data_IF_958240334511
#
_entry.id   IF_958240334511
#
_cell.length_a   1.000
_cell.length_b   1.000
_cell.length_c   1.000
_cell.angle_alpha   90.00
_cell.angle_beta   90.00
_cell.angle_gamma   90.00
#
_symmetry.space_group_name_H-M   'P 1'
#
loop_
_entity.id
_entity.type
_entity.pdbx_description
1 polymer ?
#
# COMPACT_ATOMS: atom_id res chain seq x y z
N UNK A 1 4.56 4.24 -16.60
CA UNK A 1 3.83 3.94 -15.22
C UNK A 1 3.02 3.41 -15.56
N UNK A 2 2.01 3.18 -14.44
CA UNK A 2 0.89 2.11 -13.57
C UNK A 2 0.30 3.03 -13.34
N UNK A 3 -1.29 3.18 -13.45
CA UNK A 3 -2.52 3.66 -12.62
C UNK A 3 -2.82 3.00 -11.37
N UNK A 4 -3.74 3.29 -10.77
CA UNK A 4 -3.91 2.82 -9.03
C UNK A 4 -4.52 1.36 -9.14
N UNK A 5 -5.34 1.18 -9.95
CA UNK A 5 -5.21 -0.30 -10.23
C UNK A 5 -4.64 -1.45 -10.13
N UNK A 6 -3.29 -0.65 -11.13
CA UNK A 6 -2.19 -1.75 -10.97
C UNK A 6 -0.89 -1.65 -10.04
N UNK A 7 -1.49 0.09 -9.32
CA UNK A 7 -0.74 -0.31 -8.31
C UNK A 7 -1.15 -0.82 -7.07
N UNK A 8 -2.42 -1.18 -7.26
CA UNK A 8 -3.54 -1.26 -5.94
C UNK A 8 -2.96 -3.25 -6.16
N UNK A 9 -3.28 -3.16 -7.49
CA UNK A 9 -2.61 -4.92 -7.71
C UNK A 9 -1.37 -5.89 -7.20
N UNK A 10 -0.40 -4.84 -7.19
CA UNK A 10 0.85 -4.95 -6.95
C UNK A 10 1.46 -5.06 -5.51
N UNK A 11 0.31 -4.13 -4.47
CA UNK A 11 0.67 -4.33 -3.33
C UNK A 11 -0.02 -5.21 -2.99
N UNK A 12 -1.05 -5.45 -3.31
CA UNK A 12 -1.71 -7.13 -3.02
C UNK A 12 -0.81 -8.01 -2.94
N UNK A 13 -0.48 -8.55 -4.15
CA UNK A 13 0.48 -9.84 -4.39
C UNK A 13 1.94 -9.04 -3.48
N UNK A 14 2.26 -8.28 -3.47
CA UNK A 14 3.57 -8.05 -2.14
C UNK A 14 2.48 -8.85 -1.30
N UNK A 15 1.81 -8.33 -0.71
CA UNK A 15 1.07 -8.69 1.19
C UNK A 15 1.25 -9.91 1.23
N UNK A 16 0.06 -10.86 -0.19
CA UNK A 16 -0.16 -12.24 -0.06
C UNK A 16 1.49 -12.83 0.16
N UNK A 17 2.02 -12.62 -0.98
CA UNK A 17 3.81 -12.99 -0.52
C UNK A 17 4.49 -13.13 0.49
N UNK A 18 3.95 -11.68 1.05
CA UNK A 18 4.84 -11.69 2.25
C UNK A 18 4.37 -12.31 3.37
N UNK A 19 2.72 -12.89 3.17
CA UNK A 19 1.95 -13.51 4.38
C UNK A 19 0.61 -13.06 4.92
N UNK A 20 0.49 -11.70 4.28
CA UNK A 20 -0.59 -11.14 4.67
C UNK A 20 -1.90 -10.84 4.09
N UNK A 21 -2.84 -11.40 4.33
CA UNK A 21 -4.45 -10.70 3.99
C UNK A 21 -4.16 -9.68 3.65
N UNK A 22 -4.38 -9.42 1.98
CA UNK A 22 -4.57 -7.97 1.64
C UNK A 22 -6.25 -7.54 1.80
N UNK A 23 -6.53 -6.16 2.55
CA UNK A 23 -7.64 -6.01 2.18
C UNK A 23 -7.72 -4.45 1.95
N UNK A 24 -8.87 -4.00 1.36
CA UNK A 24 -8.67 -2.48 1.71
C UNK A 24 -9.31 -1.87 2.79
N UNK A 25 -9.21 -0.28 2.75
CA UNK A 25 -8.92 0.15 4.16
C UNK A 25 -10.21 0.35 4.95
N UNK A 26 -11.64 -0.03 4.02
CA UNK A 26 -12.51 0.15 4.07
C UNK A 26 -13.37 -1.06 5.11
N UNK A 27 -12.38 -2.33 4.65
CA UNK A 27 -13.22 -3.52 5.38
C UNK A 27 -12.98 -3.80 7.36
N UNK A 28 -13.20 -4.34 7.60
CA UNK A 28 -13.55 -4.60 8.71
C UNK A 28 -12.48 -5.50 9.66
N UNK A 29 -11.64 -5.06 10.20
CA UNK A 29 -10.48 -6.06 10.50
C UNK A 29 -11.20 -6.92 11.85
N UNK A 30 -12.35 -6.62 12.67
CA UNK A 30 -12.90 -7.45 13.49
C UNK A 30 -13.62 -8.48 13.33
N UNK A 31 -13.57 -8.76 11.75
CA UNK A 31 -14.33 -10.49 11.30
C UNK A 31 -13.32 -11.75 11.63
N UNK A 32 -14.31 -12.82 12.88
CA UNK A 32 -13.98 -13.39 12.80
C UNK A 32 -13.05 -14.49 12.32
N UNK A 33 -13.29 -14.04 10.87
CA UNK A 33 -12.81 -15.02 9.86
C UNK A 33 -11.41 -14.79 9.59
N UNK A 34 -11.01 -13.43 10.25
CA UNK A 34 -9.37 -13.20 10.00
C UNK A 34 -8.77 -13.08 11.11
N UNK A 35 -8.98 -13.89 12.59
CA UNK A 35 -8.76 -13.80 13.60
C UNK A 35 -6.80 -14.26 13.70
N UNK A 36 -7.26 -15.58 12.72
CA UNK A 36 -5.65 -16.17 13.03
C UNK A 36 -4.88 -15.74 12.23
N UNK A 37 -4.80 -15.02 11.19
CA UNK A 37 -4.60 -13.96 10.04
C UNK A 37 -3.48 -13.14 9.99
N UNK A 38 -2.61 -12.96 9.54
CA UNK A 38 -1.88 -11.54 9.53
C UNK A 38 -2.48 -10.63 8.39
N UNK A 39 -2.92 -9.57 8.66
CA UNK A 39 -3.87 -8.88 7.79
C UNK A 39 -2.85 -7.48 7.57
N UNK A 40 -3.44 -6.96 6.51
CA UNK A 40 -2.68 -6.00 5.65
C UNK A 40 -3.69 -5.01 4.61
N UNK A 41 -3.96 -4.29 5.30
CA UNK A 41 -4.70 -2.90 5.10
C UNK A 41 -4.18 -1.88 3.80
N UNK A 42 -4.75 -1.81 3.07
CA UNK A 42 -3.93 -0.69 2.07
C UNK A 42 -4.66 0.38 1.88
N UNK A 43 -4.55 1.44 1.46
CA UNK A 43 -5.67 2.85 0.96
C UNK A 43 -4.41 4.18 0.71
N UNK A 44 -5.00 4.49 -0.37
CA UNK A 44 -4.89 5.68 -1.48
C UNK A 44 -5.48 7.19 0.33
N UNK A 45 -4.51 7.54 0.51
CA UNK A 45 -4.19 8.75 1.14
C UNK A 45 -4.73 9.89 0.63
N UNK A 46 -3.75 10.51 -0.11
CA UNK A 46 -3.99 11.65 -0.84
C UNK A 46 -2.87 11.62 -1.97
N UNK A 47 -2.70 12.67 -2.91
CA UNK A 47 -1.75 12.79 -4.20
C UNK A 47 -1.65 14.15 -4.23
N UNK A 48 -0.53 14.46 -4.99
CA UNK A 48 0.00 15.79 -5.66
C UNK A 48 0.28 15.46 -6.97
N UNK A 49 0.21 16.32 -8.19
CA UNK A 49 0.34 16.79 -9.43
C UNK A 49 1.89 17.28 -8.99
N UNK A 50 2.50 16.57 -9.99
CA UNK A 50 4.13 16.73 -10.33
C UNK A 50 4.63 17.12 -10.98
N UNK A 51 4.05 16.90 -12.42
CA UNK A 51 4.29 17.13 -13.75
C UNK A 51 3.11 16.61 -14.50
N UNK A 52 3.01 17.61 -15.69
CA UNK A 52 1.81 17.70 -16.67
C UNK A 52 2.60 17.82 -18.10
N UNK A 53 2.12 16.68 -19.27
CA UNK A 53 2.74 17.09 -20.52
C UNK A 53 1.72 16.92 -21.67
N UNK A 54 1.77 17.40 -22.79
CA UNK A 54 0.31 17.60 -23.63
C UNK A 54 0.90 16.90 -24.67
N UNK A 55 0.56 15.66 -25.67
CA UNK A 55 0.88 15.21 -26.34
C UNK A 55 1.06 15.62 -27.86
N UNK A 56 1.84 15.49 -28.99
CA UNK A 56 2.26 16.85 -30.15
C UNK A 56 0.87 17.10 -30.53
N UNK A 57 -0.02 15.88 -30.97
CA UNK A 57 -1.49 16.32 -31.40
C UNK A 57 -2.26 17.36 -30.50
N UNK A 58 -1.97 17.30 -29.25
CA UNK A 58 -2.77 18.52 -28.20
C UNK A 58 -4.46 17.37 -27.69
N UNK A 59 -4.38 16.47 -28.25
CA UNK A 59 -5.30 15.54 -27.64
C UNK A 59 -5.50 14.88 -26.16
N UNK A 60 -4.44 14.99 -25.88
CA UNK A 60 -3.79 13.76 -24.16
C UNK A 60 -3.25 14.72 -23.71
N UNK A 61 -3.56 14.91 -22.22
CA UNK A 61 -2.51 15.36 -21.43
C UNK A 61 -2.21 13.94 -20.27
N UNK A 62 -0.80 13.89 -20.15
CA UNK A 62 0.16 12.89 -19.32
C UNK A 62 -0.19 13.51 -17.98
N UNK A 63 -0.81 13.35 -16.83
CA UNK A 63 0.08 14.14 -15.58
C UNK A 63 0.63 12.72 -14.78
N UNK A 64 1.68 13.35 -14.32
CA UNK A 64 2.31 12.38 -13.48
C UNK A 64 2.18 13.21 -12.00
N UNK A 65 1.85 11.99 -10.94
CA UNK A 65 1.18 11.77 -9.77
C UNK A 65 1.67 11.59 -8.92
N UNK A 66 2.30 11.68 -7.47
CA UNK A 66 2.87 11.32 -6.62
C UNK A 66 1.89 10.79 -5.56
N UNK A 67 1.26 9.71 -5.32
CA UNK A 67 0.55 9.52 -4.04
C UNK A 67 0.80 8.75 -3.15
N UNK A 68 0.64 9.11 -2.10
CA UNK A 68 0.29 8.77 -0.51
C UNK A 68 -0.32 7.74 -0.43
N UNK A 69 0.02 6.57 0.04
CA UNK A 69 -0.21 5.21 0.04
C UNK A 69 0.25 4.76 1.57
N UNK A 70 -0.99 4.60 2.74
CA UNK A 70 -0.61 4.06 3.93
C UNK A 70 -0.86 2.60 3.87
N UNK A 71 -0.47 1.36 4.55
CA UNK A 71 -0.33 0.11 4.60
C UNK A 71 -0.23 0.44 6.22
N UNK A 72 -1.16 -0.93 6.38
CA UNK A 72 -1.37 -1.19 8.23
C UNK A 72 -0.99 -2.55 8.37
N UNK A 73 0.14 -2.91 8.65
CA UNK A 73 0.55 -4.40 8.52
C UNK A 73 0.31 -4.96 9.85
N UNK A 74 -1.12 -5.62 10.46
CA UNK A 74 -1.39 -6.15 11.59
C UNK A 74 -0.83 -7.78 11.78
N UNK A 75 -0.88 -8.01 13.16
CA UNK A 75 -0.36 -9.25 13.32
C UNK A 75 -1.81 -9.84 13.90
N UNK A 76 -1.51 -11.27 14.22
CA UNK A 76 -2.57 -11.94 14.64
C UNK A 76 -3.63 -11.32 16.13
N UNK A 77 -4.84 -11.35 15.93
CA UNK A 77 -5.67 -11.25 17.06
C UNK A 77 -5.18 -12.32 18.04
N UNK A 78 -4.70 -11.10 19.61
CA UNK A 78 -3.91 -11.67 20.38
C UNK A 78 -2.58 -12.35 20.49
N UNK A 79 -2.07 -11.55 18.96
CA UNK A 79 -0.71 -12.26 18.99
C UNK A 79 0.37 -10.96 19.74
N UNK A 80 0.43 -10.62 20.90
CA UNK A 80 1.13 -9.92 21.07
C UNK A 80 2.86 -10.07 21.44
N UNK A 81 3.05 -11.69 21.51
CA UNK A 81 3.98 -12.22 21.75
C UNK A 81 4.86 -12.36 20.54
N UNK A 82 4.49 -12.34 19.29
CA UNK A 82 4.77 -12.39 17.50
C UNK A 82 5.16 -11.37 16.81
N UNK A 83 6.02 -10.37 17.83
CA UNK A 83 6.75 -8.97 17.17
C UNK A 83 7.99 -9.50 15.77
N UNK A 84 8.37 -10.71 16.45
CA UNK A 84 9.58 -10.94 15.56
C UNK A 84 9.21 -11.10 14.35
N UNK A 85 7.94 -12.17 14.44
CA UNK A 85 7.35 -12.73 13.03
C UNK A 85 6.85 -11.44 12.53
N UNK A 86 5.88 -10.58 13.13
CA UNK A 86 5.16 -9.30 12.17
C UNK A 86 6.49 -8.46 11.54
N UNK A 87 8.17 -8.14 12.50
CA UNK A 87 8.53 -7.33 12.11
C UNK A 87 9.65 -8.06 10.91
N UNK A 88 9.42 -9.15 10.52
CA UNK A 88 10.19 -10.07 9.67
C UNK A 88 9.10 -9.81 8.26
N UNK A 89 7.78 -10.11 8.64
CA UNK A 89 6.99 -9.72 7.58
C UNK A 89 6.90 -8.59 6.96
N UNK A 90 6.71 -7.27 8.00
CA UNK A 90 7.01 -6.18 7.24
C UNK A 90 8.02 -5.71 6.55
N UNK A 91 9.04 -6.49 6.99
CA UNK A 91 10.78 -6.11 6.26
C UNK A 91 10.45 -6.39 5.19
N UNK A 92 10.35 -7.89 4.81
CA UNK A 92 10.00 -8.60 3.59
C UNK A 92 9.29 -7.50 2.64
N UNK A 93 7.81 -7.06 3.27
CA UNK A 93 7.34 -5.88 2.26
C UNK A 93 7.70 -4.87 1.88
N UNK A 94 8.74 -4.26 3.25
CA UNK A 94 9.18 -3.41 2.60
C UNK A 94 10.47 -3.72 1.37
N UNK A 95 11.06 -4.58 1.40
CA UNK A 95 12.27 -4.75 0.60
C UNK A 95 11.40 -5.60 -0.78
N UNK A 96 10.00 -6.07 -1.17
CA UNK A 96 9.68 -6.18 -2.10
C UNK A 96 8.80 -5.33 -2.93
N UNK A 97 8.51 -3.67 -2.37
CA UNK A 97 7.91 -2.45 -2.62
C UNK A 97 9.41 -2.14 -3.60
N UNK A 98 10.74 -1.91 -2.61
CA UNK A 98 11.91 -1.35 -2.95
C UNK A 98 11.98 -2.45 -4.53
N UNK A 99 11.86 -3.07 -4.59
CA UNK A 99 12.61 -4.09 -5.83
C UNK A 99 11.89 -4.06 -7.24
N UNK A 100 10.03 -3.71 -6.57
CA UNK A 100 9.54 -3.74 -7.36
C UNK A 100 9.32 -3.47 -9.39
N UNK A 101 9.11 -3.98 -9.78
CA UNK A 101 9.18 -3.27 -11.52
C UNK A 101 7.65 -2.80 -11.91
N UNK A 102 7.31 -2.96 -11.26
CA UNK A 102 5.69 -2.43 -11.53
C UNK A 102 5.69 -0.85 -11.01
N UNK A 103 5.69 -0.64 -9.68
CA UNK A 103 5.88 0.19 -8.71
C UNK A 103 6.72 1.07 -9.02
N UNK A 104 6.45 2.35 -9.10
CA UNK A 104 7.70 3.83 -8.53
C UNK A 104 7.88 4.50 -7.46
N UNK A 105 8.56 3.71 -6.89
CA UNK A 105 8.61 3.91 -5.40
C UNK A 105 9.07 5.07 -4.89
N UNK A 106 8.88 6.35 -4.59
CA UNK A 106 9.92 7.65 -4.36
C UNK A 106 9.93 7.81 -2.68
N UNK A 107 9.15 7.24 -2.14
CA UNK A 107 9.70 6.93 -0.69
C UNK A 107 8.97 6.11 0.38
N UNK A 108 9.50 5.20 1.39
CA UNK A 108 8.46 4.49 1.85
C UNK A 108 9.11 4.58 3.86
N UNK A 109 8.49 4.90 4.83
CA UNK A 109 9.03 4.89 5.98
C UNK A 109 8.10 3.69 7.19
N UNK A 110 8.23 2.79 7.49
CA UNK A 110 7.77 1.98 8.61
C UNK A 110 8.04 2.54 9.61
N UNK A 111 6.90 2.43 10.53
CA UNK A 111 6.50 3.13 11.64
C UNK A 111 6.91 1.64 13.00
N UNK A 112 6.89 2.29 13.65
CA UNK A 112 6.91 1.13 14.97
C UNK A 112 5.80 0.32 15.20
N UNK A 113 5.86 -0.76 15.82
CA UNK A 113 4.75 -1.40 16.40
C UNK A 113 4.11 -1.00 17.36
N UNK A 114 2.55 -0.92 17.15
CA UNK A 114 2.08 -0.14 18.01
C UNK A 114 0.67 -1.32 18.66
N UNK A 115 0.31 -1.57 20.36
CA UNK A 115 -1.20 -2.50 20.39
C UNK A 115 -2.22 -1.67 19.73
N UNK A 116 -2.86 -2.25 18.79
CA UNK A 116 -4.45 -2.05 19.11
C UNK A 116 -4.93 -2.65 19.75
N UNK A 117 -5.12 -1.79 20.72
CA UNK A 117 -6.12 -2.56 21.83
C UNK A 117 -7.94 -2.86 21.49
N UNK A 118 -8.50 -2.44 20.37
CA UNK A 118 -9.68 -2.66 19.73
C UNK A 118 -9.77 -3.56 19.05
N UNK A 119 -8.45 -4.04 18.25
CA UNK A 119 -8.36 -5.30 17.52
C UNK A 119 -7.91 -6.40 18.03
N UNK A 120 -7.21 -5.82 19.56
CA UNK A 120 -6.00 -7.17 20.05
C UNK A 120 -5.00 -7.54 18.88
N UNK A 121 -4.70 -6.57 18.13
CA UNK A 121 -3.69 -6.88 17.16
C UNK A 121 -2.55 -6.37 17.60
N UNK A 122 -0.73 -6.78 17.24
CA UNK A 122 0.01 -5.77 17.00
C UNK A 122 -0.17 -4.70 15.52
N UNK A 123 0.21 -3.53 15.02
CA UNK A 123 0.17 -2.84 13.92
C UNK A 123 1.30 -2.41 13.70
N UNK A 124 2.11 -2.57 12.58
CA UNK A 124 2.86 -1.55 11.80
C UNK A 124 2.19 -0.73 10.92
N UNK A 125 2.74 0.94 10.58
CA UNK A 125 1.98 1.18 9.76
C UNK A 125 2.93 1.51 8.26
N UNK A 126 3.20 1.86 7.48
CA UNK A 126 3.94 1.67 6.48
C UNK A 126 3.67 2.92 5.26
N UNK A 127 3.88 3.86 5.39
CA UNK A 127 3.70 5.09 4.85
C UNK A 127 4.53 4.93 3.41
N UNK A 128 3.92 5.10 1.84
CA UNK A 128 4.52 4.67 0.93
C UNK A 128 4.08 5.97 -0.44
N UNK A 129 5.33 6.38 -0.74
CA UNK A 129 4.97 7.29 -1.74
C UNK A 129 5.00 6.78 -3.15
N UNK A 130 3.96 6.91 -4.33
CA UNK A 130 4.06 5.72 -5.84
C UNK A 130 3.78 6.95 -6.78
N UNK A 131 5.11 6.78 -7.60
CA UNK A 131 4.46 7.68 -8.80
C UNK A 131 3.15 6.96 -9.41
N UNK A 132 2.64 7.92 -10.12
CA UNK A 132 1.57 7.33 -10.79
C UNK A 132 1.36 8.07 -11.87
N UNK A 133 0.85 7.42 -13.51
CA UNK A 133 0.97 8.34 -14.91
C UNK A 133 -1.04 8.38 -15.00
N UNK A 134 -1.89 9.38 -14.85
CA UNK A 134 -2.65 9.74 -15.49
C UNK A 134 -2.85 10.14 -17.37
N UNK A 135 -3.55 9.05 -17.82
CA UNK A 135 -3.47 10.31 -19.17
C UNK A 135 -4.81 10.66 -19.49
N UNK A 136 -5.56 11.75 -20.16
CA UNK A 136 -6.72 11.46 -20.17
C UNK A 136 -6.76 13.01 -21.81
N UNK A 137 -7.90 12.20 -22.16
CA UNK A 137 -8.16 12.61 -23.32
C UNK A 137 -8.57 14.21 -23.56
N UNK A 138 -8.09 15.40 -24.53
CA UNK A 138 -9.11 16.15 -23.96
C UNK A 138 -9.25 16.86 -25.10
N UNK A 139 -8.94 16.20 -26.74
CA UNK A 139 -9.08 16.68 -28.16
C UNK A 139 -10.66 15.84 -29.06
N UNK A 140 -11.17 16.89 -29.39
CA UNK A 140 -12.09 15.49 -30.54
C UNK A 140 -11.99 15.88 -32.08
#
# INVERSE_FOLDING_TARGET
MTGWADTAAEIERILLAAGFVPLSEYTSADSLLHRGEYLGFYGLKGYEVVDEAVSHDGKKVYTELVCDVQLRLMGKAGGYDDREELDEKCESVSKELEKSGVLLVRGAKLGNAVQSLPLHRLERQLALKVGICAEVDIGE
#
